data_IF_742533608705
#
_entry.id   IF_742533608705
#
_cell.length_a   1.000
_cell.length_b   1.000
_cell.length_c   1.000
_cell.angle_alpha   90.00
_cell.angle_beta   90.00
_cell.angle_gamma   90.00
#
_symmetry.space_group_name_H-M   'P 1'
#
loop_
_entity.id
_entity.type
_entity.pdbx_description
1 polymer ?
#
# COMPACT_ATOMS: atom_id res chain seq x y z
N UNK A 1 -18.32 -6.91 0.63
CA UNK A 1 -19.20 -7.21 1.42
C UNK A 1 -20.55 -6.25 1.05
N UNK A 2 -21.95 -6.53 1.32
CA UNK A 2 -22.95 -6.15 0.95
C UNK A 2 -23.87 -5.90 2.73
N UNK A 3 -23.91 -4.38 2.37
CA UNK A 3 -24.89 -4.05 3.44
C UNK A 3 -26.27 -3.05 2.51
N UNK A 4 -27.45 -2.94 3.29
CA UNK A 4 -28.79 -3.05 3.07
C UNK A 4 -29.41 -2.68 4.32
N UNK A 5 -29.75 -0.95 4.66
CA UNK A 5 -30.41 -0.59 5.33
C UNK A 5 -31.94 -0.05 5.18
N UNK A 6 -32.63 0.04 5.63
CA UNK A 6 -33.89 0.43 5.47
C UNK A 6 -34.93 1.29 6.83
N UNK A 7 -34.59 2.55 6.75
CA UNK A 7 -35.61 3.27 7.61
C UNK A 7 -36.56 3.72 7.43
N UNK A 8 -37.99 3.80 7.62
CA UNK A 8 -39.23 4.09 7.47
C UNK A 8 -39.50 5.03 8.70
N UNK A 9 -39.45 6.41 8.54
CA UNK A 9 -40.07 7.37 9.99
C UNK A 9 -41.36 8.00 9.91
N UNK A 10 -42.54 7.92 10.76
CA UNK A 10 -43.90 8.26 10.29
C UNK A 10 -44.19 9.33 11.65
N UNK A 11 -44.38 10.84 11.37
CA UNK A 11 -44.41 11.92 12.22
C UNK A 11 -45.95 12.21 11.90
N UNK A 12 -46.57 12.98 13.09
CA UNK A 12 -47.80 14.13 12.58
C UNK A 12 -48.50 14.33 13.90
N UNK A 13 -49.43 14.94 13.22
CA UNK A 13 -50.30 15.93 14.52
C UNK A 13 -51.63 14.43 15.56
N UNK A 14 -51.21 13.94 16.04
CA UNK A 14 -52.25 12.97 16.98
C UNK A 14 -53.64 12.91 16.36
N UNK A 15 -54.21 12.41 16.33
CA UNK A 15 -55.73 12.34 15.99
C UNK A 15 -55.63 12.42 14.69
N UNK A 16 -55.16 13.80 13.95
CA UNK A 16 -55.53 14.41 12.61
C UNK A 16 -54.76 13.86 11.68
N UNK A 17 -54.00 12.70 11.72
CA UNK A 17 -53.06 11.77 10.92
C UNK A 17 -54.04 10.49 10.82
N UNK A 18 -54.58 10.20 11.28
CA UNK A 18 -55.53 8.68 10.87
C UNK A 18 -56.55 8.86 10.34
N UNK A 19 -57.45 10.29 10.14
CA UNK A 19 -58.53 10.65 9.30
C UNK A 19 -58.48 10.39 7.74
N UNK A 20 -59.11 9.19 7.66
CA UNK A 20 -59.64 9.10 6.26
C UNK A 20 -59.75 10.49 5.20
N UNK A 21 -59.12 10.36 3.72
CA UNK A 21 -59.05 11.37 2.74
C UNK A 21 -58.11 12.63 3.36
N UNK A 22 -58.02 13.22 4.81
CA UNK A 22 -57.20 14.14 4.83
C UNK A 22 -56.12 13.69 6.38
N UNK A 23 -55.61 12.99 6.59
CA UNK A 23 -55.04 12.29 7.27
C UNK A 23 -53.34 12.92 6.80
N UNK A 24 -53.20 12.83 5.26
CA UNK A 24 -52.10 13.23 4.39
C UNK A 24 -51.67 14.55 4.61
N UNK A 25 -52.42 15.70 4.85
CA UNK A 25 -52.00 16.69 5.22
C UNK A 25 -51.30 17.05 6.58
N UNK A 26 -51.66 16.06 7.29
CA UNK A 26 -51.26 16.25 8.26
C UNK A 26 -50.13 15.47 9.32
N UNK A 27 -49.52 14.56 8.16
CA UNK A 27 -48.48 13.45 8.37
C UNK A 27 -47.14 13.46 7.60
N UNK A 28 -46.39 13.42 7.76
CA UNK A 28 -44.57 13.38 7.38
C UNK A 28 -44.38 11.99 7.24
N UNK A 29 -43.90 11.73 5.92
CA UNK A 29 -43.19 10.24 6.15
C UNK A 29 -41.90 10.50 5.18
N UNK A 30 -40.80 9.94 6.23
CA UNK A 30 -39.54 10.23 5.70
C UNK A 30 -38.70 8.92 5.51
N UNK A 31 -38.49 8.27 4.34
CA UNK A 31 -38.24 7.18 3.89
C UNK A 31 -36.70 6.93 3.58
N UNK A 32 -36.12 6.34 4.25
CA UNK A 32 -34.15 6.40 3.85
C UNK A 32 -34.15 4.98 3.27
N UNK A 33 -33.34 4.44 2.44
CA UNK A 33 -32.88 3.21 2.01
C UNK A 33 -31.10 3.67 1.69
N UNK A 34 -30.39 3.21 2.55
CA UNK A 34 -28.62 2.89 2.39
C UNK A 34 -28.62 1.46 2.23
N UNK A 35 -27.29 2.10 0.64
CA UNK A 35 -26.78 0.54 0.18
C UNK A 35 -25.33 1.06 -0.02
N UNK A 36 -25.03 0.12 1.42
CA UNK A 36 -23.41 -0.09 0.67
C UNK A 36 -22.61 -1.30 0.16
N UNK A 37 -21.95 -0.87 -0.96
CA UNK A 37 -20.78 -1.33 -1.43
C UNK A 37 -19.56 -1.58 -1.05
N UNK A 38 -18.62 -2.56 -0.93
CA UNK A 38 -17.67 -2.77 -0.54
C UNK A 38 -16.71 -3.91 -1.52
N UNK A 39 -16.06 -3.48 -2.50
CA UNK A 39 -15.46 -4.29 -4.23
C UNK A 39 -13.48 -4.48 -3.19
N UNK A 40 -13.20 -5.79 -2.60
CA UNK A 40 -12.14 -5.64 -2.43
C UNK A 40 -11.26 -6.45 -3.77
N UNK A 41 -9.91 -6.32 -4.32
CA UNK A 41 -9.53 -6.71 -5.35
C UNK A 41 -7.77 -6.73 -5.26
N UNK A 42 -7.41 -8.38 -5.12
CA UNK A 42 -5.95 -8.34 -4.82
C UNK A 42 -5.33 -8.55 -5.97
N UNK A 43 -4.12 -8.16 -6.25
CA UNK A 43 -3.32 -8.89 -7.21
C UNK A 43 -1.88 -9.53 -6.84
N UNK A 44 -2.35 -11.13 -6.49
CA UNK A 44 -1.19 -11.43 -5.97
C UNK A 44 0.25 -11.43 -7.21
N UNK A 45 0.91 -11.58 -7.16
CA UNK A 45 2.25 -12.31 -7.61
C UNK A 45 3.20 -13.07 -7.00
N UNK A 46 3.57 -14.05 -7.65
CA UNK A 46 4.69 -15.08 -7.31
C UNK A 46 5.87 -14.41 -7.81
N UNK A 47 6.79 -14.70 -6.68
CA UNK A 47 8.36 -14.77 -6.70
C UNK A 47 8.82 -15.84 -6.42
N UNK A 48 9.83 -16.09 -7.31
CA UNK A 48 10.60 -17.07 -8.15
C UNK A 48 11.84 -16.62 -6.55
N UNK A 49 12.47 -18.06 -6.05
CA UNK A 49 13.36 -17.69 -5.25
C UNK A 49 14.64 -17.54 -5.32
N UNK A 50 14.71 -17.97 -6.80
CA UNK A 50 15.90 -17.67 -7.73
C UNK A 50 16.37 -16.15 -8.20
N UNK A 51 14.91 -15.21 -8.79
CA UNK A 51 15.63 -14.35 -8.42
C UNK A 51 15.52 -13.02 -7.50
N UNK A 52 15.28 -13.49 -6.14
CA UNK A 52 16.19 -13.00 -4.90
C UNK A 52 17.47 -12.94 -5.18
N UNK A 53 17.68 -14.58 -5.17
CA UNK A 53 19.24 -14.59 -4.85
C UNK A 53 20.28 -13.86 -5.98
N UNK A 54 19.84 -14.13 -7.04
CA UNK A 54 20.28 -12.62 -8.08
C UNK A 54 20.13 -11.40 -7.94
N UNK A 55 19.17 -10.72 -7.44
CA UNK A 55 19.71 -9.24 -7.12
C UNK A 55 19.99 -9.05 -5.73
N UNK A 56 20.00 -9.94 -4.60
CA UNK A 56 21.49 -9.94 -3.84
C UNK A 56 22.75 -10.30 -4.06
N UNK A 57 23.08 -10.68 -4.81
CA UNK A 57 24.54 -10.83 -5.32
C UNK A 57 24.90 -10.19 -6.48
N UNK A 58 24.06 -9.75 -7.28
CA UNK A 58 24.35 -8.58 -8.12
C UNK A 58 24.45 -6.99 -6.92
N UNK A 59 23.84 -6.98 -6.28
CA UNK A 59 24.37 -5.75 -5.36
C UNK A 59 25.68 -5.66 -4.64
N UNK A 60 25.99 -7.21 -4.04
CA UNK A 60 27.52 -7.25 -3.15
C UNK A 60 28.30 -7.43 -4.65
N UNK A 61 28.17 -8.02 -5.71
CA UNK A 61 29.47 -8.14 -6.42
C UNK A 61 29.96 -6.29 -7.08
N UNK A 62 29.06 -5.24 -7.20
CA UNK A 62 28.72 -3.92 -7.58
C UNK A 62 29.93 -3.02 -6.45
N UNK A 63 29.45 -3.60 -5.43
CA UNK A 63 29.75 -3.20 -3.90
C UNK A 63 31.70 -3.09 -3.71
N UNK A 64 31.61 -4.44 -4.05
CA UNK A 64 32.64 -4.76 -3.64
C UNK A 64 33.43 -4.74 -5.15
N UNK A 65 33.60 -4.54 -6.09
CA UNK A 65 34.18 -3.79 -7.31
C UNK A 65 34.24 -2.18 -6.89
N UNK A 66 33.31 -1.71 -6.55
CA UNK A 66 33.66 -0.52 -6.27
C UNK A 66 35.17 0.21 -4.92
N UNK A 67 35.09 -0.70 -4.04
CA UNK A 67 36.07 -0.93 -3.71
C UNK A 67 37.07 -1.28 -3.86
N UNK A 68 37.84 -2.52 -4.37
CA UNK A 68 38.92 -2.42 -5.26
C UNK A 68 39.71 -1.70 -6.36
N UNK A 69 38.75 -0.90 -7.06
CA UNK A 69 39.26 0.11 -7.57
C UNK A 69 39.72 1.42 -7.01
N UNK A 70 39.67 1.56 -5.94
CA UNK A 70 40.50 2.67 -4.91
C UNK A 70 41.70 1.98 -4.39
N UNK A 71 42.99 2.05 -5.26
CA UNK A 71 44.08 1.88 -4.40
C UNK A 71 44.23 3.28 -3.75
N UNK A 72 44.81 3.08 -2.42
CA UNK A 72 44.98 3.79 -1.35
C UNK A 72 44.51 4.40 -0.48
N UNK A 73 43.49 3.95 -0.50
CA UNK A 73 42.70 4.06 1.10
C UNK A 73 42.66 3.00 2.63
N UNK A 74 43.63 2.55 2.58
CA UNK A 74 43.79 1.25 3.39
C UNK A 74 45.06 1.33 4.20
N UNK A 75 45.39 2.77 3.99
CA UNK A 75 46.40 3.30 5.09
C UNK A 75 47.95 2.55 5.34
N UNK A 76 47.94 1.56 4.15
CA UNK A 76 49.42 1.07 4.31
C UNK A 76 50.32 1.94 3.68
N UNK A 77 51.22 2.38 4.69
CA UNK A 77 52.36 2.95 3.87
C UNK A 77 53.08 2.69 3.10
N UNK A 78 53.11 3.12 1.89
CA UNK A 78 53.68 2.45 0.70
C UNK A 78 55.00 1.92 1.02
N UNK A 79 55.32 1.06 0.81
CA UNK A 79 56.54 -0.05 0.94
C UNK A 79 57.71 0.63 0.26
N UNK A 80 58.36 1.33 0.72
CA UNK A 80 59.68 1.57 0.12
C UNK A 80 60.92 0.66 -0.45
N UNK A 81 60.38 -0.24 -0.31
CA UNK A 81 61.03 -1.73 -0.58
C UNK A 81 60.51 -2.32 -1.96
N UNK A 82 60.48 -1.25 -2.89
CA UNK A 82 60.86 -1.80 -4.18
C UNK A 82 61.12 -1.18 -5.75
N UNK A 83 62.73 -1.10 -4.94
CA UNK A 83 63.53 -0.47 -6.41
C UNK A 83 64.57 -1.51 -6.73
N UNK A 84 64.79 -2.34 -6.72
CA UNK A 84 66.22 -3.28 -7.34
C UNK A 84 66.05 -3.23 -9.08
N UNK A 85 67.27 -1.93 -9.12
CA UNK A 85 67.96 -1.50 -10.30
C UNK A 85 68.32 -2.27 -10.71
N UNK A 86 68.01 -3.08 -11.99
CA UNK A 86 68.61 -4.30 -12.71
C UNK A 86 67.18 -3.93 -13.84
N UNK A 87 66.97 -3.51 -14.20
CA UNK A 87 65.92 -4.14 -15.84
C UNK A 87 66.77 -4.44 -16.89
N UNK A 88 66.52 -5.71 -17.00
CA UNK A 88 66.56 -5.96 -18.88
C UNK A 88 65.00 -5.96 -19.32
#
# INVERSE_FOLDING_TARGET
LLSEGMTDRESGVPLLKDLPLLGLLFKSTHKQKTKTELVIMLTPMILDADIQAGLVRDGDEIIRASFDEHPGIDGRPADDQQWDGSAP
#
